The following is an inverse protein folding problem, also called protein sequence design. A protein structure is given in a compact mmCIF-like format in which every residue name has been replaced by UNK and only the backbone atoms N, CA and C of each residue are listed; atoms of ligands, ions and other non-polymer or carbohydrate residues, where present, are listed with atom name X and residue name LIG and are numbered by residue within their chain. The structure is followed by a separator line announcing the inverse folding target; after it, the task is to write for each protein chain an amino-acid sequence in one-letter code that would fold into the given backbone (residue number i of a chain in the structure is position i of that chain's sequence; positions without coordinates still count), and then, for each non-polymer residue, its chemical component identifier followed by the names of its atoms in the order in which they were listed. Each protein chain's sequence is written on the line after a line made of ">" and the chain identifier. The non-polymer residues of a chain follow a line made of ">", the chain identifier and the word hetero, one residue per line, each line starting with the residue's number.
data_IF_199760406104
#
_entry.id   IF_199760406104
#
_cell.length_a   1.000
_cell.length_b   1.000
_cell.length_c   1.000
_cell.angle_alpha   90.00
_cell.angle_beta   90.00
_cell.angle_gamma   90.00
#
_symmetry.space_group_name_H-M   'P 1'
#
loop_
_entity.id
_entity.type
_entity.pdbx_description
1 polymer ?
#
# COMPACT_ATOMS: atom_id res chain seq x y z
N UNK A 1 12.60 2.38 -6.32
CA UNK A 1 14.07 2.10 -6.03
C UNK A 1 14.22 0.81 -5.98
N UNK A 2 14.83 -0.25 -6.68
CA UNK A 2 14.93 -1.42 -6.78
C UNK A 2 16.24 -2.08 -5.96
N UNK A 3 15.41 -2.65 -4.92
CA UNK A 3 16.36 -3.23 -4.20
C UNK A 3 16.62 -4.92 -4.15
N UNK A 4 17.76 -6.15 -4.29
CA UNK A 4 17.96 -7.11 -4.21
C UNK A 4 16.71 -7.70 -3.16
N UNK A 5 16.06 -8.93 -3.97
CA UNK A 5 15.40 -9.83 -3.18
C UNK A 5 16.72 -10.48 -2.22
N UNK A 6 16.22 -10.06 -1.00
CA UNK A 6 16.40 -11.06 0.38
C UNK A 6 15.12 -11.49 1.06
N UNK A 7 14.51 -13.01 0.96
CA UNK A 7 13.75 -13.36 1.91
C UNK A 7 12.64 -13.44 1.37
N UNK A 8 12.08 -13.36 -0.16
CA UNK A 8 10.64 -13.95 -0.73
C UNK A 8 9.95 -12.50 -0.36
N UNK A 9 10.63 -11.03 -0.44
CA UNK A 9 9.30 -10.11 -0.32
C UNK A 9 9.07 -9.06 -1.47
N UNK A 10 7.90 -8.94 -1.79
CA UNK A 10 7.56 -8.41 -2.81
C UNK A 10 8.39 -7.33 -2.81
N UNK A 11 8.56 -6.94 -4.35
CA UNK A 11 9.17 -5.42 -4.76
C UNK A 11 8.00 -5.20 -5.11
N UNK A 12 7.59 -3.46 -4.62
CA UNK A 12 6.66 -2.66 -5.01
C UNK A 12 7.18 -2.00 -6.47
N UNK A 13 6.47 -1.59 -6.80
CA UNK A 13 6.85 -0.68 -8.00
C UNK A 13 5.57 0.16 -8.60
N UNK A 14 6.35 1.94 -8.32
CA UNK A 14 5.26 2.96 -8.05
C UNK A 14 4.84 2.95 -9.83
N UNK A 15 3.77 3.51 -10.10
CA UNK A 15 3.14 3.15 -11.61
C UNK A 15 2.19 4.70 -11.17
N UNK A 16 1.89 5.23 -12.39
CA UNK A 16 0.32 6.09 -12.62
C UNK A 16 -0.19 5.88 -13.67
N UNK A 17 -1.44 6.63 -14.26
CA UNK A 17 -2.23 6.89 -15.63
C UNK A 17 -1.14 5.97 -16.74
N UNK A 18 -0.27 6.63 -17.01
CA UNK A 18 0.91 6.61 -18.40
C UNK A 18 1.25 5.31 -17.80
N UNK A 19 1.69 4.55 -17.18
CA UNK A 19 1.98 3.29 -17.17
C UNK A 19 1.26 2.31 -16.93
N UNK A 20 0.10 2.67 -16.21
CA UNK A 20 -0.64 1.37 -16.29
C UNK A 20 -1.50 1.38 -17.54
N UNK A 21 -1.91 2.07 -18.77
CA UNK A 21 -2.05 1.96 -19.83
C UNK A 21 -0.91 1.64 -20.63
N UNK A 22 0.25 1.74 -20.14
CA UNK A 22 1.42 0.23 -21.55
C UNK A 22 1.30 -0.87 -20.70
N UNK A 23 1.04 -0.66 -19.62
CA UNK A 23 0.64 -2.35 -19.34
C UNK A 23 0.33 -2.53 -19.41
N UNK A 24 -1.53 -2.06 -19.43
CA UNK A 24 -2.79 -2.72 -20.03
C UNK A 24 -2.48 -2.86 -21.50
N UNK A 25 -2.01 -2.57 -22.30
CA UNK A 25 -2.05 -2.42 -23.82
C UNK A 25 -0.78 -3.27 -24.16
N UNK A 26 0.15 -3.75 -23.43
CA UNK A 26 1.66 -4.64 -23.77
C UNK A 26 1.16 -5.89 -23.33
N UNK A 27 1.12 -6.86 -24.22
CA UNK A 27 0.64 -8.43 -23.88
C UNK A 27 1.83 -8.59 -23.26
N UNK A 28 3.07 -8.54 -23.68
CA UNK A 28 4.24 -8.90 -22.90
C UNK A 28 4.06 -8.38 -21.75
N UNK A 29 4.14 -7.47 -21.10
CA UNK A 29 4.02 -6.75 -19.91
C UNK A 29 3.31 -7.78 -18.81
N UNK A 30 1.89 -7.46 -19.62
CA UNK A 30 0.75 -8.32 -18.67
C UNK A 30 1.24 -9.95 -18.53
N UNK A 31 1.62 -10.38 -18.87
CA UNK A 31 2.35 -12.08 -19.31
C UNK A 31 3.74 -12.31 -18.36
N UNK A 32 4.48 -10.94 -18.41
CA UNK A 32 5.23 -10.98 -17.38
C UNK A 32 4.91 -10.49 -15.98
N UNK A 33 3.80 -9.48 -16.07
CA UNK A 33 3.73 -9.38 -14.51
C UNK A 33 3.06 -10.44 -13.80
N UNK A 34 2.22 -11.43 -14.72
CA UNK A 34 1.21 -12.44 -14.25
C UNK A 34 2.38 -13.48 -13.99
N UNK A 35 3.56 -13.72 -14.12
CA UNK A 35 4.83 -14.80 -14.37
C UNK A 35 5.08 -14.16 -12.58
N UNK A 36 5.24 -13.13 -12.64
CA UNK A 36 6.11 -12.77 -11.68
C UNK A 36 5.65 -12.42 -10.27
N UNK A 37 6.01 -13.65 -9.62
CA UNK A 37 5.22 -13.67 -8.00
C UNK A 37 5.65 -12.62 -6.65
N UNK A 38 6.82 -11.94 -7.03
CA UNK A 38 7.57 -10.97 -6.21
C UNK A 38 7.24 -9.92 -6.53
N UNK A 39 6.52 -9.30 -7.51
CA UNK A 39 5.99 -7.72 -8.14
C UNK A 39 4.98 -6.86 -7.63
N UNK A 40 4.81 -5.86 -6.42
CA UNK A 40 3.41 -5.77 -6.53
C UNK A 40 3.62 -4.06 -7.31
N UNK A 41 1.99 -3.81 -7.61
CA UNK A 41 1.88 -2.30 -8.47
C UNK A 41 1.89 -1.33 -7.35
N UNK A 42 2.44 -0.45 -6.87
CA UNK A 42 2.14 0.88 -6.01
C UNK A 42 1.39 2.00 -7.10
N UNK A 43 -0.12 2.01 -6.63
CA UNK A 43 -0.95 3.34 -6.97
C UNK A 43 -1.54 3.89 -5.98
N UNK A 44 -0.92 5.48 -6.24
CA UNK A 44 -1.26 6.34 -5.30
C UNK A 44 -2.82 7.02 -5.66
N UNK A 45 -3.42 7.75 -4.30
CA UNK A 45 -4.48 8.13 -4.42
C UNK A 45 -4.92 9.21 -5.87
N UNK A 46 -4.45 9.23 -6.61
CA UNK A 46 -5.08 10.52 -7.43
C UNK A 46 -5.10 9.81 -9.12
N UNK A 47 -4.56 8.02 -8.89
CA UNK A 47 -5.29 7.64 -9.44
C UNK A 47 -6.72 7.69 -10.72
N UNK A 48 -6.98 7.79 -11.28
CA UNK A 48 -8.02 8.47 -12.27
C UNK A 48 -9.15 7.77 -12.63
N UNK A 49 -9.28 6.13 -11.87
CA UNK A 49 -10.75 5.42 -11.58
C UNK A 49 -10.91 5.73 -10.22
N UNK A 50 -10.28 6.68 -8.98
CA UNK A 50 -11.00 7.15 -7.79
C UNK A 50 -11.62 7.77 -7.49
N UNK A 51 -12.12 8.28 -8.90
CA UNK A 51 -13.37 9.22 -8.86
C UNK A 51 -14.79 8.09 -8.59
N UNK A 52 -15.75 8.85 -7.57
CA UNK A 52 -16.78 8.57 -6.94
C UNK A 52 -17.88 8.15 -7.80
N UNK A 53 -18.62 7.08 -8.26
CA UNK A 53 -19.27 6.19 -9.15
C UNK A 53 -18.67 6.12 -10.32
N UNK A 54 -17.46 6.13 -10.84
CA UNK A 54 -16.75 5.64 -11.65
C UNK A 54 -16.67 3.92 -11.33
N UNK A 55 -16.22 2.82 -12.52
CA UNK A 55 -16.14 1.62 -12.59
C UNK A 55 -14.27 1.53 -12.08
N UNK A 56 -14.00 0.42 -11.93
CA UNK A 56 -12.33 0.57 -11.31
C UNK A 56 -11.98 -0.51 -12.28
N UNK A 57 -12.25 -0.66 -13.50
CA UNK A 57 -11.62 -1.42 -14.34
C UNK A 57 -10.31 -1.73 -14.61
N UNK A 58 -9.68 -0.56 -14.75
CA UNK A 58 -8.24 -0.58 -15.23
C UNK A 58 -7.44 -1.22 -14.20
N UNK A 59 -7.91 -0.78 -12.87
CA UNK A 59 -7.67 -1.44 -11.66
C UNK A 59 -7.81 -2.70 -11.53
N UNK A 60 -9.16 -2.92 -11.67
CA UNK A 60 -9.86 -4.48 -11.39
C UNK A 60 -8.47 -5.30 -12.35
N UNK A 61 -8.04 -4.93 -13.75
CA UNK A 61 -7.29 -5.75 -15.08
C UNK A 61 -6.16 -5.75 -14.19
N UNK A 62 -5.47 -5.07 -13.63
CA UNK A 62 -3.91 -4.61 -12.96
C UNK A 62 -3.99 -5.74 -11.94
N UNK A 63 -5.17 -5.74 -10.98
CA UNK A 63 -5.35 -7.06 -10.07
C UNK A 63 -5.30 -8.00 -10.64
N UNK A 64 -5.73 -8.55 -11.42
CA UNK A 64 -5.45 -9.25 -12.18
C UNK A 64 -4.32 -10.26 -12.99
N UNK A 65 -3.39 -9.30 -12.83
CA UNK A 65 -1.91 -9.28 -13.40
C UNK A 65 -1.29 -9.76 -12.08
N UNK A 66 -1.09 -9.04 -10.84
CA UNK A 66 0.12 -9.01 -10.15
C UNK A 66 -0.59 -8.23 -8.86
N UNK A 67 -0.43 -8.50 -7.37
CA UNK A 67 -0.59 -7.63 -6.36
C UNK A 67 -1.04 -5.86 -6.34
N UNK A 68 -1.81 -5.22 -6.37
CA UNK A 68 -1.98 -4.18 -6.13
C UNK A 68 -1.98 -3.46 -4.64
N UNK A 69 -1.39 -2.33 -4.55
CA UNK A 69 -0.36 -1.70 -3.53
C UNK A 69 -1.60 -0.16 -3.71
N UNK A 70 -2.34 0.22 -2.66
CA UNK A 70 -2.66 1.68 -2.52
C UNK A 70 -1.35 2.21 -1.88
N UNK A 71 -1.16 3.53 -2.29
CA UNK A 71 -0.01 4.41 -1.81
C UNK A 71 -0.92 5.70 -1.22
N UNK A 72 0.06 6.65 -0.06
CA UNK A 72 -0.10 7.68 -0.09
C UNK A 72 -1.75 7.75 0.93
N UNK A 73 -2.59 6.94 1.09
CA UNK A 73 -3.71 6.84 2.29
C UNK A 73 -4.01 7.57 2.96
N UNK A 74 -4.69 8.88 3.02
CA UNK A 74 -4.71 9.35 4.21
C UNK A 74 -4.88 10.89 3.63
N UNK A 75 -4.42 11.26 2.38
CA UNK A 75 -3.92 12.73 1.83
C UNK A 75 -5.04 13.43 0.98
N UNK A 76 -6.76 12.77 1.24
CA UNK A 76 -8.05 13.00 1.13
C UNK A 76 -8.46 12.90 -0.01
N UNK A 77 -7.56 11.81 -1.19
CA UNK A 77 -8.82 11.59 -2.51
C UNK A 77 -8.72 10.45 -2.28
N UNK A 78 -8.66 9.55 -1.12
CA UNK A 78 -8.72 8.40 -1.07
C UNK A 78 -9.94 7.94 0.01
N UNK A 79 -10.67 7.21 0.54
CA UNK A 79 -11.45 7.13 1.78
C UNK A 79 -12.01 5.45 1.63
N UNK A 80 -12.45 5.68 3.19
CA UNK A 80 -12.37 4.14 3.40
C UNK A 80 -13.46 3.56 2.65
N UNK A 81 -14.84 3.73 2.03
CA UNK A 81 -15.35 3.36 0.97
C UNK A 81 -14.86 3.12 -0.74
N UNK A 82 -13.63 3.47 -0.34
CA UNK A 82 -12.94 3.10 -1.94
C UNK A 82 -12.37 1.52 -1.73
N UNK A 83 -11.92 1.12 0.07
CA UNK A 83 -11.61 0.55 0.38
C UNK A 83 -12.71 -0.94 0.22
N UNK A 84 -13.71 -0.49 0.45
CA UNK A 84 -14.97 -1.20 0.83
C UNK A 84 -15.56 -2.09 -0.91
N UNK A 85 -15.43 -1.08 -1.64
CA UNK A 85 -15.27 -1.31 -3.13
C UNK A 85 -14.41 -2.18 -3.90
N UNK A 86 -13.00 -1.83 -3.10
CA UNK A 86 -12.08 -2.36 -3.84
C UNK A 86 -11.02 -3.22 -2.74
N UNK A 87 -10.62 -4.36 -2.99
CA UNK A 87 -9.94 -4.92 -1.94
C UNK A 87 -8.40 -5.06 -2.31
N UNK A 88 -7.39 -3.99 -2.25
CA UNK A 88 -5.81 -3.99 -2.16
C UNK A 88 -5.67 -4.73 -1.04
N UNK A 89 -4.35 -5.58 -2.18
CA UNK A 89 -3.52 -6.39 -1.23
C UNK A 89 -2.83 -5.91 -0.41
N UNK A 90 -2.15 -4.59 0.07
CA UNK A 90 -1.67 -3.62 0.71
C UNK A 90 -2.33 -2.15 0.80
N UNK A 91 -2.22 -1.50 1.70
CA UNK A 91 -2.60 -0.06 2.09
C UNK A 91 -1.07 0.71 2.82
N UNK A 92 -0.68 1.46 2.21
CA UNK A 92 0.49 2.18 2.95
C UNK A 92 -0.13 3.51 3.00
N UNK A 93 0.03 3.97 4.38
CA UNK A 93 -0.79 4.94 5.24
C UNK A 93 0.07 6.04 5.16
N UNK A 94 0.20 7.10 4.82
CA UNK A 94 1.11 8.31 4.40
C UNK A 94 1.49 8.78 5.97
N UNK A 95 2.53 9.41 5.81
CA UNK A 95 3.64 9.54 7.09
C UNK A 95 2.68 11.14 7.79
N UNK A 96 2.04 12.15 6.91
CA UNK A 96 1.31 13.04 7.25
C UNK A 96 0.31 13.05 7.95
N UNK A 97 -0.57 11.78 7.36
CA UNK A 97 -1.54 11.21 8.19
C UNK A 97 -1.39 10.94 9.20
N UNK A 98 -0.75 9.96 9.41
CA UNK A 98 -0.42 9.60 10.50
C UNK A 98 0.20 10.08 12.08
N UNK A 99 1.05 10.97 11.70
CA UNK A 99 1.61 12.06 12.38
C UNK A 99 0.27 12.84 13.06
N UNK A 100 -0.61 13.70 12.33
CA UNK A 100 -1.50 13.79 12.47
C UNK A 100 -2.35 13.38 13.16
N UNK A 101 -2.57 12.17 13.20
CA UNK A 101 -3.45 11.11 14.09
C UNK A 101 -2.50 10.51 14.82
N UNK A 102 -1.28 10.58 15.63
CA UNK A 102 -0.71 9.68 16.28
C UNK A 102 -1.40 9.79 17.83
N UNK A 103 -1.88 10.82 17.96
CA UNK A 103 -2.68 11.19 19.56
C UNK A 103 -4.00 10.95 19.79
N UNK A 104 -4.51 10.57 18.43
CA UNK A 104 -6.41 10.22 18.25
C UNK A 104 -6.34 8.67 18.78
N UNK A 105 -7.19 8.46 20.10
CA UNK A 105 -7.24 6.74 20.27
C UNK A 105 -8.29 6.33 19.12
N UNK A 106 -8.27 6.54 18.14
CA UNK A 106 -9.38 5.85 17.31
C UNK A 106 -7.99 5.61 16.20
N UNK A 107 -7.24 5.52 16.21
CA UNK A 107 -6.16 5.67 14.81
C UNK A 107 -5.95 3.74 15.01
N UNK A 108 -5.57 3.68 16.25
CA UNK A 108 -5.21 1.74 15.99
C UNK A 108 -6.46 1.17 15.59
N UNK A 109 -7.51 1.34 15.73
CA UNK A 109 -9.20 1.03 15.82
C UNK A 109 -9.50 0.68 14.02
N UNK A 110 -8.91 2.25 13.29
CA UNK A 110 -9.10 2.29 12.24
C UNK A 110 -8.22 1.85 11.22
N UNK A 111 -6.99 1.37 11.90
CA UNK A 111 -5.94 0.66 10.87
C UNK A 111 -5.94 -0.79 11.35
N UNK A 112 -6.22 -1.42 12.00
CA UNK A 112 -6.70 -2.78 12.24
C UNK A 112 -7.94 -2.96 11.26
N UNK A 113 -8.85 -1.58 11.12
CA UNK A 113 -10.14 -2.15 9.77
C UNK A 113 -9.88 -2.02 8.75
N UNK A 114 -8.60 -1.16 8.40
CA UNK A 114 -8.04 -1.55 7.00
C UNK A 114 -7.04 -2.67 6.74
N UNK A 115 -6.39 -3.31 7.94
CA UNK A 115 -6.04 -4.48 7.75
C UNK A 115 -6.78 -5.47 7.59
N UNK A 116 -8.49 -5.65 8.49
CA UNK A 116 -8.89 -6.52 8.30
C UNK A 116 -9.55 -6.66 6.56
N UNK A 117 -9.21 -5.48 5.87
CA UNK A 117 -10.28 -5.41 4.24
C UNK A 117 -8.71 -5.70 3.53
N UNK A 118 -8.22 -5.11 3.44
CA UNK A 118 -6.89 -5.63 2.87
C UNK A 118 -5.81 -6.65 2.94
N UNK A 119 -5.84 -7.43 4.02
CA UNK A 119 -4.62 -8.15 4.62
C UNK A 119 -2.94 -7.65 5.27
N UNK A 120 -2.85 -6.30 4.63
CA UNK A 120 -1.81 -5.68 5.20
C UNK A 120 -1.85 -4.14 4.82
N UNK A 121 -0.90 -3.67 5.91
CA UNK A 121 -1.46 -2.28 6.34
C UNK A 121 0.13 -1.80 5.85
N UNK A 122 0.99 -0.95 5.54
CA UNK A 122 2.20 -0.52 5.80
C UNK A 122 1.86 1.10 6.42
N UNK A 123 2.48 1.26 7.85
CA UNK A 123 2.77 2.64 8.21
C UNK A 123 3.89 3.48 7.64
N UNK A 124 3.67 4.57 7.12
CA UNK A 124 4.87 5.14 6.96
C UNK A 124 5.15 6.07 7.63
N UNK A 125 6.34 6.85 8.09
CA UNK A 125 7.19 7.67 8.93
C UNK A 125 7.28 7.47 10.35
N UNK A 126 7.49 6.17 10.64
CA UNK A 126 7.47 5.64 11.67
C UNK A 126 9.31 6.14 12.17
N UNK A 127 9.14 7.16 13.13
CA UNK A 127 10.82 8.30 13.30
C UNK A 127 10.95 7.96 15.19
N UNK A 128 10.30 7.11 15.78
CA UNK A 128 10.05 7.37 17.55
C UNK A 128 9.84 5.69 17.42
N UNK A 129 10.29 5.47 18.84
CA UNK A 129 10.04 4.27 19.32
C UNK A 129 8.31 4.14 20.27
N UNK A 130 7.81 5.44 20.47
CA UNK A 130 6.27 5.63 20.24
C UNK A 130 5.39 5.64 19.39
N UNK A 131 5.69 5.85 18.05
CA UNK A 131 5.08 5.27 16.75
C UNK A 131 5.33 3.76 16.72
N UNK A 132 6.24 3.58 16.86
CA UNK A 132 6.32 1.85 16.56
C UNK A 132 5.52 1.07 17.72
N UNK A 133 5.44 1.50 18.77
CA UNK A 133 4.17 1.12 19.77
C UNK A 133 3.29 0.99 19.46
N UNK A 134 2.99 2.21 19.07
CA UNK A 134 1.23 2.54 18.27
C UNK A 134 0.96 1.69 17.42
N UNK A 135 1.97 0.70 16.20
CA UNK A 135 1.34 0.07 15.01
C UNK A 135 1.57 -0.95 15.65
N UNK A 136 2.53 -1.57 16.72
CA UNK A 136 2.04 -2.87 17.05
C UNK A 136 1.49 -3.17 18.17
N UNK A 137 0.57 -2.35 18.44
CA UNK A 137 -0.58 -3.02 19.27
C UNK A 137 -1.88 -2.88 18.53
N UNK A 138 -1.83 -2.75 17.27
CA UNK A 138 -3.11 -2.43 16.54
C UNK A 138 -3.22 -3.82 14.99
N UNK A 139 -2.09 -5.01 15.77
CA UNK A 139 -2.33 -6.30 14.68
C UNK A 139 -1.00 -6.38 14.10
N UNK A 140 -1.45 -7.31 13.16
CA UNK A 140 0.24 -7.21 12.10
C UNK A 140 0.50 -6.48 11.07
N UNK A 141 0.55 -5.43 11.49
CA UNK A 141 0.97 -4.25 11.04
C UNK A 141 2.37 -3.89 10.69
N UNK A 142 2.59 -3.35 9.39
CA UNK A 142 4.20 -3.11 8.94
C UNK A 142 4.52 -1.18 9.06
N UNK A 143 5.67 -1.08 9.62
CA UNK A 143 6.36 0.46 9.96
C UNK A 143 7.12 0.28 8.93
N UNK A 144 7.24 1.78 8.44
CA UNK A 144 8.58 1.78 7.56
C UNK A 144 8.66 3.35 8.17
N UNK A 145 10.03 3.72 8.00
CA UNK A 145 10.71 5.06 8.40
C UNK A 145 12.26 4.92 8.90
N UNK A 146 12.60 6.19 8.94
CA UNK A 146 13.90 6.29 9.93
C UNK A 146 14.68 5.78 11.40
N UNK A 147 13.49 5.16 11.63
CA UNK A 147 13.25 4.77 13.15
C UNK A 147 13.94 3.72 13.16
N UNK A 148 14.33 2.51 11.91
CA UNK A 148 15.24 1.82 11.58
C UNK A 148 16.02 2.54 10.90
N UNK A 149 17.63 2.71 11.33
CA UNK A 149 18.52 3.83 10.87
C UNK A 149 19.08 3.09 9.79
N UNK A 150 18.95 3.84 8.32
CA UNK A 150 19.76 3.12 7.29
C UNK A 150 19.94 1.59 6.79
N UNK A 151 19.26 1.16 7.50
CA UNK A 151 19.15 -0.46 7.24
C UNK A 151 17.69 -1.17 7.34
N UNK A 152 16.97 -1.18 6.86
CA UNK A 152 15.35 -1.57 6.33
C UNK A 152 15.71 -3.21 6.71
N UNK A 153 15.24 -2.89 8.53
CA UNK A 153 15.73 -4.44 9.23
C UNK A 153 13.59 -4.55 9.55
N UNK A 154 13.76 -5.83 9.31
CA UNK A 154 12.11 -6.07 9.44
C UNK A 154 11.94 -7.15 10.39
N UNK A 155 11.21 -6.98 11.37
CA UNK A 155 11.00 -7.61 12.52
C UNK A 155 9.37 -8.46 11.68
N UNK A 156 9.96 -9.59 12.00
CA UNK A 156 9.15 -10.76 11.75
C UNK A 156 9.16 -12.16 12.85
N UNK A 157 8.47 -12.29 13.76
CA UNK A 157 9.08 -13.15 14.81
C UNK A 157 8.24 -14.71 14.18
#
# INVERSE_FOLDING_TARGET
>A
MIFPLVDNKPISLNIDDLLSHFILTDRYLCDFLRSCKHIALEINENFHEFIAGRELTALSTLAALCPVWLDDFGRGRTSFPLLERFRFDCVKVDKDYFWDKENDPTLPGLLQSIHTLTGHVIVEGIETEKQKRLITSAGDIIGQGRYWKEEYIFLCG
#
